data_IF_312033961313
#
_entry.id   IF_312033961313
#
_cell.length_a   1.000
_cell.length_b   1.000
_cell.length_c   1.000
_cell.angle_alpha   90.00
_cell.angle_beta   90.00
_cell.angle_gamma   90.00
#
_symmetry.space_group_name_H-M   'P 1'
#
loop_
_entity.id
_entity.type
_entity.pdbx_description
1 polymer ?
#
# COMPACT_ATOMS: atom_id res chain seq x y z
N UNK A 1 1.91 9.44 -2.40
CA UNK A 1 1.99 10.03 -0.99
C UNK A 1 1.99 9.06 0.60
N UNK A 2 0.65 8.58 0.53
CA UNK A 2 0.42 7.56 1.46
C UNK A 2 0.99 6.37 2.40
N UNK A 3 2.06 5.79 1.18
CA UNK A 3 2.44 4.82 1.62
C UNK A 3 3.97 5.25 2.08
N UNK A 4 4.87 6.44 1.74
CA UNK A 4 5.83 7.15 1.98
C UNK A 4 5.58 7.81 3.58
N UNK A 5 4.16 8.07 3.88
CA UNK A 5 3.98 8.74 5.48
C UNK A 5 3.41 7.74 6.49
N UNK A 6 2.92 6.43 6.20
CA UNK A 6 2.93 5.25 6.51
C UNK A 6 4.67 4.52 6.87
N UNK A 7 5.27 4.84 6.06
CA UNK A 7 6.69 4.45 5.99
C UNK A 7 7.34 5.23 7.63
N UNK A 8 7.38 6.39 7.21
CA UNK A 8 7.74 7.29 7.78
C UNK A 8 7.72 6.98 9.06
N UNK A 9 6.21 7.29 10.00
CA UNK A 9 5.53 7.72 11.40
C UNK A 9 5.62 6.20 11.94
N UNK A 10 5.39 5.15 11.58
CA UNK A 10 4.91 3.86 11.64
C UNK A 10 6.01 2.95 11.47
N UNK A 11 6.54 3.15 10.35
CA UNK A 11 6.98 1.98 9.13
C UNK A 11 6.18 0.85 9.08
N UNK A 12 6.20 0.55 7.28
CA UNK A 12 5.61 -0.38 6.57
C UNK A 12 5.57 -1.76 7.29
N UNK A 13 6.68 -2.53 8.12
CA UNK A 13 6.10 -3.32 8.96
C UNK A 13 4.81 -3.66 9.75
N UNK A 14 4.37 -2.34 10.08
CA UNK A 14 3.07 -2.19 10.98
C UNK A 14 2.20 -2.80 10.18
N UNK A 15 2.08 -2.59 8.84
CA UNK A 15 1.14 -2.90 8.15
C UNK A 15 0.41 -4.28 8.03
N UNK A 16 -0.98 -4.93 7.90
CA UNK A 16 -0.72 -6.06 7.44
C UNK A 16 -0.18 -6.80 6.19
N UNK A 17 0.02 -7.81 6.55
CA UNK A 17 1.08 -8.74 5.26
C UNK A 17 0.72 -8.47 4.09
N UNK A 18 -0.80 -8.66 3.79
CA UNK A 18 -1.16 -8.14 2.35
C UNK A 18 -0.87 -6.64 1.88
N UNK A 19 -1.22 -6.02 2.63
CA UNK A 19 -0.84 -4.16 2.00
C UNK A 19 0.36 -3.65 1.91
N UNK A 20 1.66 -4.40 2.85
CA UNK A 20 3.07 -4.41 3.32
C UNK A 20 3.27 -5.05 1.89
N UNK A 21 3.21 -6.03 1.08
CA UNK A 21 3.40 -6.43 0.47
C UNK A 21 3.15 -5.27 -1.01
N UNK A 22 1.86 -5.13 -0.92
CA UNK A 22 1.47 -4.25 -1.99
C UNK A 22 2.17 -2.40 -1.75
N UNK A 23 2.46 -1.97 -0.56
CA UNK A 23 2.99 -0.92 -0.65
C UNK A 23 4.24 -1.04 -1.01
N UNK A 24 5.29 -2.45 -0.83
CA UNK A 24 6.71 -2.18 -0.95
C UNK A 24 7.01 -2.30 -2.83
N UNK A 25 6.06 -3.07 -3.33
CA UNK A 25 5.44 -3.34 -5.09
C UNK A 25 5.19 -1.99 -5.29
N UNK A 26 4.69 -0.82 -4.75
CA UNK A 26 4.26 0.35 -5.48
C UNK A 26 5.30 1.03 -5.47
N UNK A 27 6.31 1.20 -4.26
CA UNK A 27 7.39 2.11 -3.96
C UNK A 27 8.51 1.37 -4.60
N UNK A 28 8.76 0.33 -4.74
CA UNK A 28 9.99 -0.52 -5.77
C UNK A 28 9.36 -0.41 -7.47
N UNK A 29 8.36 -0.22 -7.93
CA UNK A 29 7.43 0.18 -9.39
C UNK A 29 6.54 1.01 -9.30
N UNK A 30 7.03 2.47 -9.08
CA UNK A 30 6.18 3.31 -9.17
C UNK A 30 5.08 3.28 -10.42
N UNK A 31 5.79 3.21 -11.53
CA UNK A 31 5.36 3.22 -12.59
C UNK A 31 4.13 2.27 -13.80
N UNK A 32 4.44 1.38 -12.99
CA UNK A 32 3.67 -0.36 -13.27
C UNK A 32 2.17 0.28 -12.60
N UNK A 33 1.10 -0.29 -13.42
CA UNK A 33 -0.06 -0.29 -13.48
C UNK A 33 -0.82 -1.48 -12.33
N UNK A 34 -1.81 -1.03 -12.09
CA UNK A 34 -2.50 -1.87 -10.76
C UNK A 34 -2.64 -3.16 -11.24
N UNK A 35 -2.92 -3.53 -12.51
CA UNK A 35 -2.64 -4.81 -13.15
C UNK A 35 -1.36 -5.30 -12.91
N UNK A 36 -0.60 -5.01 -13.38
CA UNK A 36 1.18 -5.20 -13.22
C UNK A 36 1.31 -5.85 -11.77
N UNK A 37 1.27 -4.95 -11.26
CA UNK A 37 1.69 -4.54 -9.95
C UNK A 37 0.39 -6.39 -9.30
N UNK A 38 0.26 -6.51 -9.32
CA UNK A 38 -1.06 -7.96 -9.22
C UNK A 38 -0.95 -8.60 -9.85
N UNK A 39 -0.18 -9.10 -10.53
CA UNK A 39 0.41 -9.80 -11.06
C UNK A 39 1.89 -10.38 -10.41
N UNK A 40 2.77 -9.61 -9.77
CA UNK A 40 3.41 -9.15 -8.98
C UNK A 40 3.82 -10.27 -7.70
N UNK A 41 2.42 -10.18 -7.14
CA UNK A 41 2.26 -10.84 -5.74
C UNK A 41 1.76 -12.26 -6.28
N UNK A 42 2.26 -13.19 -5.03
CA UNK A 42 1.78 -14.48 -4.88
C UNK A 42 0.62 -14.86 -3.64
N UNK A 43 -0.58 -15.13 -3.79
CA UNK A 43 -0.88 -15.48 -5.03
C UNK A 43 -1.31 -14.21 -5.79
N UNK A 44 -1.26 -14.39 -7.55
CA UNK A 44 -1.71 -12.85 -7.91
C UNK A 44 -3.04 -12.50 -7.68
N UNK A 45 -3.11 -11.04 -7.82
CA UNK A 45 -4.53 -10.29 -7.40
C UNK A 45 -4.81 -9.56 -8.90
N UNK A 46 -6.07 -9.31 -8.95
CA UNK A 46 -6.13 -8.61 -10.24
C UNK A 46 -6.27 -7.19 -9.79
N UNK A 47 -6.63 -6.29 -11.03
CA UNK A 47 -6.59 -4.88 -10.44
C UNK A 47 -7.49 -4.63 -9.73
N UNK A 48 -8.88 -4.59 -9.90
CA UNK A 48 -9.47 -4.49 -8.02
C UNK A 48 -8.77 -4.72 -6.84
N UNK A 49 -8.80 -5.83 -6.45
CA UNK A 49 -7.76 -6.27 -5.47
C UNK A 49 -6.81 -5.42 -5.12
N UNK A 50 -6.14 -5.25 -5.74
CA UNK A 50 -4.83 -3.92 -5.76
C UNK A 50 -5.52 -2.40 -5.20
N UNK A 51 -6.52 -2.41 -5.97
CA UNK A 51 -7.09 -0.86 -5.51
C UNK A 51 -7.66 -0.77 -4.38
N UNK A 52 -8.87 -2.12 -3.58
CA UNK A 52 -8.91 -1.98 -2.23
C UNK A 52 -7.78 -2.29 -1.09
N UNK A 53 -6.93 -2.47 -1.55
CA UNK A 53 -5.91 -2.71 -0.85
C UNK A 53 -5.50 -1.02 -0.74
N UNK A 54 -4.86 -0.53 -1.64
CA UNK A 54 -4.27 0.90 -1.73
C UNK A 54 -5.37 1.89 -1.02
N UNK A 55 -6.63 1.71 -1.31
CA UNK A 55 -7.57 2.03 -0.67
C UNK A 55 -7.54 2.32 0.88
N UNK A 56 -7.18 0.93 1.39
CA UNK A 56 -6.78 0.68 2.70
C UNK A 56 -5.90 1.33 3.01
N UNK A 57 -5.02 1.55 2.61
CA UNK A 57 -3.44 2.23 2.32
C UNK A 57 -3.55 3.49 3.11
N UNK A 58 -4.48 4.12 2.33
CA UNK A 58 -5.27 5.71 1.99
C UNK A 58 -5.73 5.51 3.85
N UNK A 59 -6.40 4.98 4.00
CA UNK A 59 -7.17 5.35 5.48
C UNK A 59 -6.57 4.79 5.97
N UNK A 60 -5.67 4.18 6.35
CA UNK A 60 -4.47 4.34 7.59
C UNK A 60 -3.59 5.52 7.20
N UNK A 61 -3.22 5.77 6.45
CA UNK A 61 -2.34 7.11 6.42
C UNK A 61 -3.08 8.10 7.33
N UNK A 62 -4.54 8.25 6.48
CA UNK A 62 -5.79 9.58 7.14
C UNK A 62 -5.62 9.56 8.26
N UNK A 63 -5.55 8.19 9.01
CA UNK A 63 -5.76 7.89 10.70
C UNK A 63 -4.90 8.86 11.38
N UNK A 64 -3.56 8.97 10.39
CA UNK A 64 -2.16 8.95 11.25
C UNK A 64 -1.82 10.32 11.11
N UNK A 65 -2.64 10.75 9.98
CA UNK A 65 -2.80 12.55 10.00
C UNK A 65 -3.35 13.09 10.68
N UNK A 66 -4.37 11.84 11.44
CA UNK A 66 -5.41 12.93 12.20
C UNK A 66 -4.57 13.05 13.61
N UNK A 67 -3.85 11.67 13.61
CA UNK A 67 -3.71 11.50 15.36
C UNK A 67 -2.22 12.57 15.74
N UNK A 68 -1.80 12.57 14.39
CA UNK A 68 -1.03 13.92 14.36
C UNK A 68 -0.78 15.55 14.69
N UNK A 69 -2.49 15.68 14.90
CA UNK A 69 -3.26 17.13 14.68
C UNK A 69 -3.72 17.13 16.43
#
# INVERSE_FOLDING_TARGET
ESIKLIQNEIGLDRLPKNLKEVARLRLAFPDESLKELGAMLNPPVGKSGINHRLRRIEKIADELRKEGR
#
